data_IF_284242228639
#
_entry.id   IF_284242228639
#
_cell.length_a   1.000
_cell.length_b   1.000
_cell.length_c   1.000
_cell.angle_alpha   90.00
_cell.angle_beta   90.00
_cell.angle_gamma   90.00
#
_symmetry.space_group_name_H-M   'P 1'
#
loop_
_entity.id
_entity.type
_entity.pdbx_description
1 polymer ?
#
# COMPACT_ATOMS: atom_id res chain seq x y z
N UNK A 1 7.96 -1.07 -14.56
CA UNK A 1 8.56 -1.48 -13.00
C UNK A 1 7.64 -3.10 -12.76
N UNK A 2 8.83 -4.19 -13.03
CA UNK A 2 7.79 -5.16 -12.67
C UNK A 2 7.15 -5.38 -10.94
N UNK A 3 5.97 -6.05 -11.19
CA UNK A 3 5.24 -6.49 -10.46
C UNK A 3 6.02 -6.67 -9.04
N UNK A 4 6.73 -7.63 -9.35
CA UNK A 4 7.53 -8.19 -7.98
C UNK A 4 8.44 -6.77 -7.09
N UNK A 5 9.05 -5.97 -7.97
CA UNK A 5 9.90 -4.79 -7.72
C UNK A 5 9.24 -4.21 -6.74
N UNK A 6 7.78 -3.79 -7.32
CA UNK A 6 6.81 -3.20 -6.37
C UNK A 6 6.76 -4.15 -5.20
N UNK A 7 6.50 -5.47 -5.17
CA UNK A 7 6.39 -5.91 -3.83
C UNK A 7 7.43 -5.70 -2.71
N UNK A 8 8.60 -5.45 -3.57
CA UNK A 8 9.82 -5.47 -2.53
C UNK A 8 9.77 -3.89 -2.04
N UNK A 9 9.66 -3.02 -2.60
CA UNK A 9 9.40 -1.80 -2.17
C UNK A 9 8.14 -1.11 -1.27
N UNK A 10 6.69 -2.26 -1.21
CA UNK A 10 6.21 -2.24 -0.17
C UNK A 10 6.48 -2.80 0.68
N UNK A 11 6.66 -4.19 0.61
CA UNK A 11 7.83 -4.98 1.59
C UNK A 11 8.76 -3.97 2.47
N UNK A 12 9.58 -3.10 1.71
CA UNK A 12 10.75 -2.59 2.27
C UNK A 12 9.77 -1.14 2.78
N UNK A 13 8.70 -0.52 2.18
CA UNK A 13 8.34 0.81 3.04
C UNK A 13 7.61 -0.16 4.59
N UNK A 14 7.12 -0.72 4.31
CA UNK A 14 6.16 -1.33 5.73
C UNK A 14 7.16 -1.59 6.52
N UNK A 15 8.23 -2.59 6.03
CA UNK A 15 8.79 -3.12 7.20
C UNK A 15 10.40 -2.34 7.35
N UNK A 16 10.99 -1.85 6.62
CA UNK A 16 12.00 -1.23 6.89
C UNK A 16 12.30 0.12 7.38
N UNK A 17 11.72 0.25 8.46
CA UNK A 17 12.44 0.87 9.19
C UNK A 17 12.45 0.00 11.19
N UNK A 18 12.92 -1.18 10.67
CA UNK A 18 13.65 -2.32 11.61
C UNK A 18 14.99 -1.51 12.00
N UNK A 19 15.17 -0.76 13.08
CA UNK A 19 16.08 -0.58 14.17
C UNK A 19 16.16 -1.77 14.72
N UNK A 20 17.20 -3.03 14.37
CA UNK A 20 17.37 -4.03 15.56
C UNK A 20 19.07 -3.16 16.19
N UNK A 21 18.83 -1.88 17.06
CA UNK A 21 19.78 -1.28 17.92
C UNK A 21 19.00 -1.75 19.38
N UNK A 22 19.19 -2.94 20.25
CA UNK A 22 18.67 -2.97 21.43
C UNK A 22 18.71 -1.80 22.49
N UNK A 23 19.70 -0.79 22.03
CA UNK A 23 19.90 0.72 23.01
C UNK A 23 18.43 1.72 22.52
N UNK A 24 18.66 1.75 20.85
CA UNK A 24 17.38 2.06 20.49
C UNK A 24 15.79 1.70 21.10
N UNK A 25 15.90 0.33 21.25
CA UNK A 25 14.43 -0.41 21.56
C UNK A 25 14.02 0.06 22.60
N UNK A 26 15.32 -0.28 24.01
CA UNK A 26 15.17 0.13 25.54
C UNK A 26 14.87 1.44 25.50
N UNK A 27 15.58 2.82 24.68
CA UNK A 27 14.83 4.00 25.17
C UNK A 27 13.72 3.97 24.56
N UNK A 28 12.89 4.05 23.72
CA UNK A 28 11.94 3.84 23.00
C UNK A 28 10.84 2.91 23.45
N UNK A 29 11.11 1.97 24.22
CA UNK A 29 10.40 1.31 25.21
C UNK A 29 10.16 1.70 26.33
N UNK A 30 11.26 2.90 26.96
CA UNK A 30 10.57 3.51 28.13
C UNK A 30 10.17 4.55 27.45
N UNK A 31 9.99 5.75 26.33
CA UNK A 31 9.60 6.61 26.25
C UNK A 31 8.24 6.58 25.11
N UNK A 32 8.11 5.22 24.62
CA UNK A 32 6.77 4.88 24.67
C UNK A 32 5.87 4.08 25.81
N UNK A 33 4.79 5.24 25.50
CA UNK A 33 4.11 4.89 27.16
C UNK A 33 3.10 4.42 27.00
N UNK A 34 1.80 4.15 27.39
CA UNK A 34 0.76 2.96 27.43
C UNK A 34 1.17 1.72 26.60
N UNK A 35 1.15 0.91 26.27
CA UNK A 35 0.59 -0.07 25.40
C UNK A 35 -0.54 -0.37 24.51
N UNK A 36 -1.22 0.76 25.38
CA UNK A 36 -2.48 0.63 24.58
C UNK A 36 -2.28 2.07 23.06
N UNK A 37 -1.22 2.62 22.98
CA UNK A 37 -0.95 3.66 22.12
C UNK A 37 -0.54 2.77 20.97
N UNK A 38 -0.34 1.69 21.42
CA UNK A 38 -0.21 0.97 19.94
C UNK A 38 -0.84 0.55 19.20
N UNK A 39 -2.43 1.19 19.36
CA UNK A 39 -3.57 0.39 18.48
C UNK A 39 -4.67 1.47 18.81
N UNK A 40 -4.80 2.12 17.21
CA UNK A 40 -5.98 3.07 17.12
C UNK A 40 -6.93 2.08 16.25
N UNK A 41 -8.14 1.43 17.17
CA UNK A 41 -9.24 1.10 16.51
C UNK A 41 -10.58 2.15 15.95
N UNK A 42 -10.52 3.07 16.51
CA UNK A 42 -11.44 4.11 16.66
C UNK A 42 -10.76 4.92 15.13
N UNK A 43 -12.04 4.81 14.15
CA UNK A 43 -12.04 5.66 12.58
C UNK A 43 -11.61 6.86 13.43
N UNK A 44 -10.73 7.39 12.29
CA UNK A 44 -10.10 9.07 12.20
C UNK A 44 -9.21 9.80 13.29
N UNK A 45 -9.25 8.81 14.48
CA UNK A 45 -9.17 9.22 15.92
C UNK A 45 -7.81 9.78 15.34
N UNK A 46 -6.53 8.72 14.89
CA UNK A 46 -4.81 9.74 14.79
C UNK A 46 -4.99 10.30 13.65
N UNK A 47 -5.49 10.19 12.67
CA UNK A 47 -6.17 11.79 11.84
C UNK A 47 -6.39 12.86 12.37
N UNK A 48 -7.53 13.24 13.08
CA UNK A 48 -7.52 14.26 13.43
C UNK A 48 -6.61 14.42 14.62
N UNK A 49 -6.20 13.98 15.64
CA UNK A 49 -5.44 13.86 16.92
C UNK A 49 -3.82 14.86 15.87
N UNK A 50 -3.20 14.17 14.26
CA UNK A 50 -2.66 14.92 13.31
C UNK A 50 -2.70 15.79 12.59
N UNK A 51 -3.91 16.04 12.23
CA UNK A 51 -4.19 16.99 11.70
C UNK A 51 -4.51 18.64 12.72
N UNK A 52 -4.90 18.05 13.96
CA UNK A 52 -4.80 19.07 14.94
C UNK A 52 -3.24 19.54 15.12
N UNK A 53 -2.06 18.81 15.09
CA UNK A 53 -0.84 19.13 15.15
C UNK A 53 -0.16 19.48 14.14
N UNK A 54 -0.60 19.15 12.83
CA UNK A 54 0.00 19.62 11.68
C UNK A 54 -0.52 21.13 11.79
N UNK A 55 -1.99 21.60 12.15
CA UNK A 55 -1.90 22.99 11.66
C UNK A 55 -0.68 24.18 13.06
N UNK A 56 -0.02 23.34 13.67
CA UNK A 56 0.60 24.18 14.55
C UNK A 56 2.17 23.72 13.72
N UNK A 57 2.65 22.43 13.32
CA UNK A 57 3.75 22.32 12.74
C UNK A 57 3.96 22.10 11.86
N UNK A 58 2.87 22.35 11.13
CA UNK A 58 3.45 22.12 9.27
C UNK A 58 2.37 21.30 8.70
N UNK A 59 1.32 21.54 7.70
CA UNK A 59 0.64 20.27 6.64
C UNK A 59 1.45 19.06 6.17
N UNK A 60 2.88 18.85 6.00
CA UNK A 60 3.51 17.85 5.85
C UNK A 60 3.34 16.63 6.30
N UNK A 61 3.39 16.80 7.59
CA UNK A 61 2.86 15.52 8.57
C UNK A 61 1.93 15.07 8.18
N UNK A 62 0.64 15.85 8.02
CA UNK A 62 -0.75 14.75 7.97
C UNK A 62 -0.52 14.55 6.12
N UNK A 63 -0.07 15.11 5.39
CA UNK A 63 -0.18 14.47 3.84
C UNK A 63 1.31 14.09 4.16
N UNK A 64 2.25 13.39 4.86
CA UNK A 64 2.92 11.50 5.00
C UNK A 64 2.25 10.81 5.46
N UNK A 65 1.46 11.19 6.35
CA UNK A 65 0.12 10.20 6.95
C UNK A 65 -1.01 9.43 6.15
N UNK A 66 -1.38 10.06 5.46
CA UNK A 66 -2.67 10.25 4.74
C UNK A 66 -2.00 9.61 3.56
N UNK A 67 -1.19 10.72 2.57
CA UNK A 67 -0.64 10.05 1.74
C UNK A 67 0.12 9.00 1.52
N UNK A 68 1.03 8.90 2.08
CA UNK A 68 1.74 7.59 2.42
C UNK A 68 1.18 6.27 2.54
N UNK A 69 -0.17 6.13 3.22
CA UNK A 69 -0.93 4.61 3.04
C UNK A 69 -1.53 4.96 1.44
N UNK A 70 -2.19 6.26 1.30
CA UNK A 70 -2.76 6.34 -0.02
C UNK A 70 -1.90 5.49 -1.45
N UNK A 71 -0.78 6.33 -1.39
CA UNK A 71 0.32 5.63 -2.29
C UNK A 71 0.34 4.16 -2.09
N UNK A 72 0.56 3.81 -1.26
CA UNK A 72 0.83 1.92 -0.70
C UNK A 72 0.49 0.96 -1.38
N UNK A 73 -1.21 1.04 -1.84
CA UNK A 73 -1.76 0.06 -1.96
C UNK A 73 -2.00 0.65 -3.62
N UNK A 74 -1.87 1.81 -3.90
CA UNK A 74 -2.39 2.43 -5.13
C UNK A 74 -1.99 1.87 -6.48
N UNK A 75 -0.80 1.22 -6.32
CA UNK A 75 -0.41 0.26 -7.68
C UNK A 75 -0.37 -1.16 -7.53
N UNK A 76 -1.06 -1.60 -6.30
CA UNK A 76 -1.68 -2.85 -6.19
C UNK A 76 -3.04 -2.67 -7.41
N UNK A 77 -3.80 -1.88 -6.77
CA UNK A 77 -5.09 -1.41 -7.77
C UNK A 77 -4.69 -1.46 -8.97
N UNK A 78 -3.74 -1.04 -9.33
CA UNK A 78 -3.41 -1.11 -10.88
C UNK A 78 -3.45 -2.40 -11.00
N UNK A 79 -2.39 -2.96 -10.66
CA UNK A 79 -1.95 -4.17 -11.02
C UNK A 79 -2.88 -5.52 -11.31
N UNK A 80 -3.91 -5.60 -10.07
CA UNK A 80 -4.68 -6.40 -9.47
C UNK A 80 -5.86 -6.53 -10.64
N UNK A 81 -6.37 -5.50 -11.46
CA UNK A 81 -7.08 -6.16 -13.00
C UNK A 81 -6.52 -6.23 -13.82
N UNK A 82 -5.21 -6.29 -14.30
CA UNK A 82 -4.14 -6.44 -15.26
C UNK A 82 -3.78 -7.80 -14.94
N UNK A 83 -3.67 -8.58 -14.31
CA UNK A 83 -3.05 -9.42 -13.69
C UNK A 83 -4.02 -10.89 -13.50
N UNK A 84 -4.80 -10.15 -13.04
CA UNK A 84 -6.29 -11.02 -12.81
C UNK A 84 -7.56 -10.41 -13.37
N UNK A 85 -7.91 -11.10 -14.37
CA UNK A 85 -9.01 -10.52 -15.11
C UNK A 85 -10.85 -10.61 -14.25
N UNK A 86 -10.65 -11.34 -12.85
CA UNK A 86 -11.35 -11.86 -12.29
C UNK A 86 -11.68 -10.44 -11.25
N UNK A 87 -10.70 -9.84 -10.99
CA UNK A 87 -9.98 -8.40 -10.44
C UNK A 87 -10.81 -6.86 -10.90
N UNK A 88 -11.09 -6.88 -12.06
CA UNK A 88 -11.90 -6.37 -12.57
C UNK A 88 -12.83 -5.41 -12.78
N UNK A 89 -13.32 -5.19 -11.41
CA UNK A 89 -14.35 -4.48 -10.85
C UNK A 89 -14.46 -3.99 -9.18
N UNK A 90 -14.72 -2.47 -9.36
CA UNK A 90 -14.28 -1.72 -8.08
C UNK A 90 -14.52 -2.31 -6.89
N UNK A 91 -15.86 -3.62 -6.85
CA UNK A 91 -15.56 -4.05 -5.39
C UNK A 91 -14.30 -4.71 -5.62
N UNK A 92 -14.31 -6.09 -6.06
CA UNK A 92 -12.69 -6.56 -6.12
C UNK A 92 -12.04 -5.80 -5.81
N UNK A 93 -11.36 -4.51 -6.07
CA UNK A 93 -10.60 -3.78 -5.82
C UNK A 93 -10.80 -3.26 -4.36
N UNK A 94 -11.65 -3.02 -3.91
CA UNK A 94 -12.11 -2.54 -2.77
C UNK A 94 -11.63 -3.94 -1.54
N UNK A 95 -11.64 -4.97 -1.89
CA UNK A 95 -11.94 -6.06 -1.01
C UNK A 95 -10.05 -6.48 -1.47
N UNK A 96 -9.48 -6.23 -2.37
CA UNK A 96 -8.12 -6.23 -2.55
C UNK A 96 -7.50 -5.52 -1.62
N UNK A 97 -7.79 -3.78 -1.92
CA UNK A 97 -7.26 -2.79 -0.63
C UNK A 97 -7.44 -3.81 1.14
N UNK A 98 -9.20 -3.88 1.10
CA UNK A 98 -9.11 -4.33 2.59
C UNK A 98 -8.33 -5.42 3.09
N UNK A 99 -8.30 -6.27 2.18
CA UNK A 99 -7.19 -7.86 2.64
C UNK A 99 -5.90 -7.22 2.69
N UNK A 100 -5.52 -6.69 1.08
CA UNK A 100 -3.88 -6.61 1.60
C UNK A 100 -3.84 -5.49 2.94
N UNK A 101 -4.54 -4.72 2.81
CA UNK A 101 -4.49 -3.40 4.35
C UNK A 101 -3.93 -4.40 5.04
N UNK A 102 -5.29 -5.09 5.70
CA UNK A 102 -5.01 -6.01 6.91
C UNK A 102 -3.84 -7.03 7.00
N UNK A 103 -3.95 -7.27 5.98
CA UNK A 103 -2.15 -8.42 6.13
C UNK A 103 -1.30 -7.39 6.20
N UNK A 104 -0.99 -6.12 5.95
CA UNK A 104 0.03 -5.15 6.42
C UNK A 104 0.35 -4.87 7.68
N UNK A 105 -0.84 -4.56 8.25
CA UNK A 105 -1.02 -4.20 9.67
C UNK A 105 -0.86 -5.31 10.37
N UNK A 106 -1.37 -6.95 9.86
CA UNK A 106 -1.25 -8.03 10.76
C UNK A 106 0.32 -7.97 10.85
N UNK A 107 1.01 -8.23 10.04
CA UNK A 107 2.59 -7.92 9.77
C UNK A 107 3.14 -6.72 10.71
N UNK A 108 2.72 -5.46 10.78
CA UNK A 108 3.25 -4.70 11.78
C UNK A 108 3.03 -4.97 13.14
N UNK A 109 1.67 -5.55 13.28
CA UNK A 109 1.61 -6.44 14.68
C UNK A 109 2.27 -7.77 15.09
N UNK A 110 2.76 -8.34 14.59
CA UNK A 110 3.44 -9.53 14.51
C UNK A 110 4.86 -9.19 14.76
N UNK A 111 5.14 -8.27 13.64
CA UNK A 111 6.52 -7.78 13.84
C UNK A 111 6.56 -7.08 15.37
N UNK A 112 5.78 -6.27 15.68
CA UNK A 112 5.93 -5.53 16.94
C UNK A 112 5.83 -5.93 18.20
N UNK A 113 4.85 -6.95 18.37
CA UNK A 113 4.89 -8.30 19.46
C UNK A 113 5.78 -9.21 19.27
N UNK A 114 6.50 -9.85 18.31
CA UNK A 114 7.88 -10.63 18.30
C UNK A 114 9.29 -9.85 18.63
N UNK A 115 9.10 -8.28 18.86
CA UNK A 115 10.34 -7.41 19.12
C UNK A 115 9.96 -7.14 20.60
N UNK A 116 8.96 -6.90 21.26
CA UNK A 116 8.43 -6.58 22.30
C UNK A 116 8.31 -4.73 22.08
N UNK A 117 8.06 -3.99 20.81
CA UNK A 117 7.93 -2.74 20.41
C UNK A 117 7.33 -2.28 19.26
N UNK A 118 6.74 -1.92 19.58
CA UNK A 118 5.34 -1.36 18.07
C UNK A 118 5.99 0.01 17.68
N UNK A 119 7.07 -0.38 16.83
CA UNK A 119 7.41 0.79 15.61
C UNK A 119 6.36 1.82 15.06
N UNK A 120 5.22 1.23 14.65
CA UNK A 120 4.25 1.81 14.30
C UNK A 120 2.79 1.20 14.75
N UNK A 121 1.95 2.14 15.55
CA UNK A 121 0.76 2.07 15.89
C UNK A 121 0.10 1.63 14.55
N UNK A 122 -0.70 0.05 15.01
CA UNK A 122 -1.64 -0.35 14.30
C UNK A 122 -2.68 0.41 13.91
N UNK A 123 -3.45 0.90 13.07
CA UNK A 123 -4.23 1.87 12.50
C UNK A 123 -5.04 1.25 11.75
N UNK A 124 -6.89 1.47 12.18
CA UNK A 124 -7.32 1.30 11.40
C UNK A 124 -7.84 2.67 10.01
N UNK A 125 -7.16 3.60 10.66
CA UNK A 125 -6.95 4.64 9.32
C UNK A 125 -6.16 4.09 7.99
N UNK A 126 -5.29 3.37 8.70
CA UNK A 126 -4.22 3.49 7.66
C UNK A 126 -5.15 1.99 6.70
N UNK A 127 -6.03 1.63 7.07
CA UNK A 127 -6.27 0.40 6.44
C UNK A 127 -7.90 1.13 5.51
N UNK A 128 -8.61 2.08 5.97
CA UNK A 128 -9.12 2.88 5.26
C UNK A 128 -8.34 3.85 4.16
N UNK A 129 -7.06 4.39 4.79
CA UNK A 129 -6.64 4.64 3.46
C UNK A 129 -5.91 4.10 2.58
N UNK A 130 -5.29 2.98 2.69
CA UNK A 130 -4.69 1.63 2.18
C UNK A 130 -5.72 1.27 0.97
N UNK A 131 -6.94 1.18 0.99
CA UNK A 131 -8.34 0.47 0.63
C UNK A 131 -8.65 2.18 -0.64
N UNK A 132 -8.53 2.99 -0.09
CA UNK A 132 -8.96 4.35 -0.52
C UNK A 132 -7.87 3.97 -1.98
N UNK A 133 -6.87 4.05 -1.64
CA UNK A 133 -5.14 3.93 -2.45
C UNK A 133 -5.40 2.80 -3.53
N UNK A 134 -5.79 1.54 -3.09
CA UNK A 134 -6.12 0.18 -4.09
C UNK A 134 -7.27 0.84 -5.05
N UNK A 135 -8.12 1.52 -4.44
CA UNK A 135 -9.43 1.67 -5.56
C UNK A 135 -9.48 2.93 -6.52
N UNK A 136 -8.74 3.73 -6.29
CA UNK A 136 -7.83 5.02 -6.86
C UNK A 136 -7.01 4.53 -7.94
N UNK A 137 -6.20 3.57 -7.39
CA UNK A 137 -5.31 3.04 -8.29
C UNK A 137 -5.99 1.98 -9.41
N UNK A 138 -7.19 1.66 -8.99
CA UNK A 138 -8.00 0.39 -10.08
C UNK A 138 -9.32 1.68 -10.45
N UNK A 139 -9.54 2.73 -10.33
CA UNK A 139 -10.44 4.05 -11.29
C UNK A 139 -8.62 4.34 -12.29
N UNK A 140 -7.74 4.43 -12.23
CA UNK A 140 -6.37 4.84 -12.97
C UNK A 140 -6.41 3.47 -14.57
N UNK A 141 -6.55 2.18 -13.30
CA UNK A 141 -6.01 1.38 -14.41
C UNK A 141 -7.46 1.40 -15.53
N UNK A 142 -8.82 1.98 -15.20
CA UNK A 142 -10.17 2.01 -16.05
C UNK A 142 -9.84 2.77 -16.97
N UNK A 143 -9.16 3.84 -16.71
CA UNK A 143 -8.87 4.67 -17.74
C UNK A 143 -7.87 4.65 -18.52
N UNK A 144 -6.64 3.93 -18.39
CA UNK A 144 -5.45 3.29 -19.01
C UNK A 144 -5.74 2.10 -20.10
N UNK A 145 -7.29 1.16 -19.66
CA UNK A 145 -7.42 0.13 -20.17
C UNK A 145 -7.23 0.03 -21.70
N UNK A 146 -8.12 1.02 -22.25
CA UNK A 146 -8.52 0.66 -23.73
C UNK A 146 -6.93 1.16 -23.90
N UNK A 147 -5.70 1.90 -23.82
CA UNK A 147 -4.71 1.86 -24.37
C UNK A 147 -3.99 0.40 -24.67
N UNK A 148 -4.25 0.24 -23.31
CA UNK A 148 -3.32 -1.37 -22.98
C UNK A 148 -3.65 -2.35 -24.13
N UNK A 149 -4.87 -2.01 -24.21
CA UNK A 149 -5.72 -3.09 -25.13
C UNK A 149 -5.49 -2.74 -26.74
N UNK A 150 -5.50 -1.53 -26.86
CA UNK A 150 -4.36 -1.68 -28.44
C UNK A 150 -2.95 -1.87 -28.76
N UNK A 151 -2.06 -1.55 -27.81
CA UNK A 151 -0.34 -1.81 -27.51
C UNK A 151 -0.77 -3.17 -27.95
N UNK A 152 -1.34 -3.89 -26.46
CA UNK A 152 -1.26 -5.35 -26.65
C UNK A 152 -1.61 -6.43 -28.16
N UNK A 153 -2.61 -5.59 -28.81
CA UNK A 153 -3.05 -5.69 -30.46
C UNK A 153 -1.89 -5.89 -31.41
N UNK A 154 -1.27 -4.33 -31.47
CA UNK A 154 -0.36 -3.93 -32.21
C UNK A 154 0.72 -5.38 -32.26
N UNK A 155 1.25 -4.90 -31.11
CA UNK A 155 2.44 -6.62 -30.65
C UNK A 155 2.21 -7.74 -31.17
N UNK A 156 1.10 -8.47 -31.17
CA UNK A 156 0.79 -10.12 -31.38
C UNK A 156 0.36 -9.47 -33.30
N UNK A 157 -0.02 -8.76 -33.67
CA UNK A 157 -0.15 -8.31 -34.99
C UNK A 157 1.56 -8.56 -35.54
N UNK A 158 2.45 -7.53 -34.49
CA UNK A 158 3.67 -7.38 -35.77
C UNK A 158 4.33 -8.58 -35.76
N UNK A 159 3.89 -10.03 -34.38
CA UNK A 159 4.90 -10.92 -34.57
C UNK A 159 4.11 -11.89 -35.45
N UNK A 160 2.79 -11.89 -35.31
CA UNK A 160 2.12 -12.99 -36.24
C UNK A 160 2.97 -12.83 -37.90
N UNK A 161 2.99 -11.25 -38.41
CA UNK A 161 3.19 -10.82 -39.62
C UNK A 161 4.85 -11.44 -39.83
N UNK A 162 5.79 -11.39 -38.47
CA UNK A 162 7.20 -11.82 -38.80
C UNK A 162 7.31 -13.46 -38.72
N UNK A 163 6.28 -14.26 -38.15
CA UNK A 163 5.99 -15.18 -38.25
C UNK A 163 5.56 -16.14 -39.65
N UNK A 164 4.80 -15.11 -40.39
CA UNK A 164 4.82 -14.98 -41.96
C UNK A 164 6.08 -15.24 -42.79
N UNK A 165 6.63 -14.09 -42.57
CA UNK A 165 7.78 -13.85 -43.73
C UNK A 165 8.87 -15.05 -43.10
N UNK A 166 8.75 -15.34 -42.13
CA UNK A 166 9.97 -16.78 -41.64
C UNK A 166 9.26 -18.16 -42.56
N UNK A 167 8.15 -18.37 -42.65
CA UNK A 167 7.62 -19.63 -43.24
C UNK A 167 7.05 -19.68 -44.83
N UNK A 168 7.89 -18.39 -45.50
CA UNK A 168 7.69 -18.07 -47.42
C UNK A 168 9.34 -18.28 -47.22
#
# INVERSE_FOLDING_TARGET
>A
MSFTAYLCVVLGLTLLPFYYSPEVVQHRIQEAGDPSEAFSFIPFTSTISTFEQSTKFGMDIIFKLVGGNIILLFPLGIYAPILWRNLRTWKRALLVGLVGSMMIESLQFLLGYSTGYYYRTVDIDDVIYNSLGCLFGYLIYKLIRPQLEQVVKEEVISEEHKKDLVRS
#
